data_IF_564255557686
#
_entry.id   IF_564255557686
#
_cell.length_a   1.000
_cell.length_b   1.000
_cell.length_c   1.000
_cell.angle_alpha   90.00
_cell.angle_beta   90.00
_cell.angle_gamma   90.00
#
_symmetry.space_group_name_H-M   'P 1'
#
loop_
_entity.id
_entity.type
_entity.pdbx_description
1 polymer ?
#
# COMPACT_ATOMS: atom_id res chain seq x y z
N UNK A 1 -9.07 10.54 4.19
CA UNK A 1 -7.60 11.07 4.59
C UNK A 1 -6.41 10.26 3.62
N UNK A 2 -5.31 11.00 3.32
CA UNK A 2 -4.00 10.06 2.31
C UNK A 2 -3.58 9.57 2.80
N UNK A 3 -3.52 8.27 2.79
CA UNK A 3 -2.86 7.39 3.38
C UNK A 3 -1.76 6.51 2.64
N UNK A 4 -0.93 6.41 3.02
CA UNK A 4 0.25 5.47 2.30
C UNK A 4 0.15 3.95 2.77
N UNK A 5 0.71 3.62 2.12
CA UNK A 5 1.51 1.97 2.78
C UNK A 5 2.06 0.90 2.17
N UNK A 6 2.82 -0.26 3.10
CA UNK A 6 3.70 -0.82 2.57
C UNK A 6 3.06 -2.47 2.63
N UNK A 7 2.63 -3.32 1.41
CA UNK A 7 2.23 -4.89 1.88
C UNK A 7 3.48 -5.60 1.50
N UNK A 8 4.04 -6.52 2.82
CA UNK A 8 5.19 -6.88 2.55
C UNK A 8 4.88 -8.29 3.20
N UNK A 9 5.15 -9.59 1.68
CA UNK A 9 5.54 -11.00 2.68
C UNK A 9 6.44 -11.55 1.99
N UNK A 10 7.18 -12.37 3.11
CA UNK A 10 7.88 -12.98 2.52
C UNK A 10 8.58 -14.77 2.14
N UNK A 11 7.10 -14.66 1.81
CA UNK A 11 7.09 -16.10 1.24
C UNK A 11 6.69 -16.03 -0.20
N UNK A 12 6.26 -14.30 -0.80
CA UNK A 12 5.91 -14.69 -2.28
C UNK A 12 4.71 -13.38 -2.61
N UNK A 13 4.45 -13.27 -3.54
CA UNK A 13 3.78 -12.04 -4.05
C UNK A 13 1.90 -12.40 -3.86
N UNK A 14 1.25 -13.46 -3.27
CA UNK A 14 0.00 -13.96 -3.18
C UNK A 14 -0.60 -12.82 -2.04
N UNK A 15 -0.10 -13.15 -1.18
CA UNK A 15 -0.74 -12.36 0.21
C UNK A 15 -0.39 -10.58 0.01
N UNK A 16 0.69 -10.55 -0.58
CA UNK A 16 1.45 -8.85 -0.53
C UNK A 16 -0.15 -8.16 -1.56
N UNK A 17 -0.48 -8.84 -2.94
CA UNK A 17 -1.29 -8.44 -3.23
C UNK A 17 -2.75 -8.15 -2.84
N UNK A 18 -3.33 -9.45 -2.09
CA UNK A 18 -4.61 -9.92 -1.43
C UNK A 18 -4.57 -8.87 -0.39
N UNK A 19 -3.37 -8.24 0.48
CA UNK A 19 -3.14 -7.36 1.31
C UNK A 19 -3.28 -5.55 0.38
N UNK A 20 -2.53 -5.26 -0.50
CA UNK A 20 -3.25 -4.24 -1.37
C UNK A 20 -4.51 -3.97 -1.67
N UNK A 21 -4.85 -4.66 -2.21
CA UNK A 21 -6.39 -4.80 -2.91
C UNK A 21 -7.30 -4.92 -1.60
N UNK A 22 -7.30 -5.57 -0.51
CA UNK A 22 -7.92 -5.20 0.69
C UNK A 22 -7.87 -4.14 1.50
N UNK A 23 -6.39 -3.37 1.11
CA UNK A 23 -6.52 -1.72 1.86
C UNK A 23 -7.16 -0.97 1.07
N UNK A 24 -6.48 -1.12 -0.31
CA UNK A 24 -7.54 -0.51 -1.46
C UNK A 24 -8.85 0.07 -1.20
N UNK A 25 -9.84 -1.43 -0.98
CA UNK A 25 -10.67 -1.10 -0.96
C UNK A 25 -11.45 -0.99 0.48
N UNK A 26 -10.74 -0.35 1.44
CA UNK A 26 -11.60 -0.49 2.70
C UNK A 26 -11.26 0.92 2.99
N UNK A 27 -9.52 1.56 2.14
CA UNK A 27 -9.87 3.11 2.27
C UNK A 27 -10.86 3.47 1.65
N UNK A 28 -11.38 2.78 0.52
CA UNK A 28 -12.48 3.12 -0.43
C UNK A 28 -13.92 3.35 0.02
N UNK A 29 -13.98 2.11 0.53
CA UNK A 29 -15.06 2.50 1.41
C UNK A 29 -15.41 3.17 2.66
N UNK A 30 -13.82 3.77 3.03
CA UNK A 30 -14.31 4.46 4.10
C UNK A 30 -13.94 5.93 3.55
N UNK A 31 -13.94 6.19 2.40
CA UNK A 31 -13.92 7.68 1.74
C UNK A 31 -12.41 8.33 1.74
N UNK A 32 -11.26 7.10 1.73
CA UNK A 32 -10.01 7.68 2.11
C UNK A 32 -9.22 7.31 0.40
N UNK A 33 -8.14 7.90 0.56
CA UNK A 33 -6.98 8.05 -0.37
C UNK A 33 -6.47 6.82 -0.21
N UNK A 34 -6.11 5.90 -0.70
CA UNK A 34 -4.36 5.33 -0.68
C UNK A 34 -3.76 5.41 -1.48
N UNK A 35 -2.12 4.80 -1.36
CA UNK A 35 -1.38 4.46 -2.36
C UNK A 35 -0.64 3.38 -1.56
N UNK A 36 -0.39 1.68 -1.73
CA UNK A 36 0.25 0.84 -1.10
C UNK A 36 1.51 0.42 -2.21
N UNK A 37 2.47 0.41 -1.86
CA UNK A 37 3.71 -0.01 -1.98
C UNK A 37 3.51 -1.78 -1.91
N UNK A 38 4.29 -2.26 -2.76
CA UNK A 38 4.36 -3.79 -2.61
C UNK A 38 5.44 -4.21 -3.11
N UNK A 39 5.98 -4.83 -1.74
CA UNK A 39 7.25 -5.82 -1.87
C UNK A 39 7.26 -7.42 -1.51
N UNK A 40 7.74 -7.80 -2.81
CA UNK A 40 7.47 -9.14 -2.89
C UNK A 40 8.84 -10.40 -3.38
N UNK A 41 8.80 -11.60 -3.58
CA UNK A 41 9.95 -12.11 -3.83
C UNK A 41 10.26 -11.57 -5.57
N UNK A 42 9.28 -10.52 -5.98
CA UNK A 42 10.15 -10.34 -7.59
C UNK A 42 10.55 -8.68 -7.48
N UNK A 43 10.67 -8.10 -6.40
CA UNK A 43 10.72 -6.69 -5.88
C UNK A 43 9.96 -5.68 -5.41
N UNK A 44 10.25 -5.02 -5.87
CA UNK A 44 9.08 -3.41 -5.29
C UNK A 44 8.16 -2.93 -6.75
N UNK A 45 7.06 -3.18 -6.25
CA UNK A 45 6.16 -2.58 -7.15
C UNK A 45 5.44 -1.12 -6.54
N UNK A 46 4.42 -0.32 -7.26
CA UNK A 46 4.47 1.17 -6.83
C UNK A 46 4.85 1.80 -6.01
N UNK A 47 6.21 1.96 -5.94
CA UNK A 47 7.02 2.43 -5.07
C UNK A 47 6.64 4.11 -4.41
N UNK A 48 6.50 3.97 -3.21
CA UNK A 48 5.85 5.38 -2.47
C UNK A 48 6.93 6.76 -2.92
N UNK A 49 6.93 7.44 -3.48
CA UNK A 49 7.31 8.69 -3.78
C UNK A 49 7.71 9.63 -2.53
N UNK A 50 8.67 10.37 -1.99
CA UNK A 50 8.92 10.91 -0.88
C UNK A 50 7.39 12.14 -0.66
N UNK A 51 6.83 12.58 -1.74
CA UNK A 51 6.11 13.74 -1.69
C UNK A 51 4.73 12.59 -1.18
N UNK A 52 4.87 11.56 -1.78
CA UNK A 52 3.25 10.97 -1.23
C UNK A 52 3.29 10.88 0.45
N UNK A 53 4.59 10.53 0.58
CA UNK A 53 4.86 10.17 1.98
C UNK A 53 4.65 11.33 2.67
N UNK A 54 5.46 12.26 2.24
CA UNK A 54 5.36 14.14 3.16
C UNK A 54 3.51 14.13 3.24
N UNK A 55 3.17 13.70 2.09
CA UNK A 55 1.93 14.37 2.15
C UNK A 55 0.84 13.19 2.70
N UNK A 56 0.74 12.19 3.40
CA UNK A 56 0.50 11.17 4.11
C UNK A 56 0.11 11.72 5.54
N UNK A 57 -1.46 11.44 5.91
CA UNK A 57 -1.84 11.72 7.12
C UNK A 57 -1.58 10.58 7.85
N UNK A 58 -1.47 9.19 7.44
CA UNK A 58 -1.34 8.28 7.90
C UNK A 58 -0.65 7.00 7.26
N UNK A 59 0.20 6.49 8.02
CA UNK A 59 1.06 5.12 7.25
C UNK A 59 0.78 4.11 7.76
N UNK A 60 0.56 2.87 7.39
CA UNK A 60 0.33 1.61 7.31
C UNK A 60 0.75 0.49 7.01
#
# INVERSE_FOLDING_TARGET
MKIVGVAACTVGIAHTYIAQEKLENAAKVAGHVIHVETQGTIGVENELSQEQIDAADVVI
#
